data_IF_126379116699
#
_entry.id   IF_126379116699
#
_cell.length_a   1.000
_cell.length_b   1.000
_cell.length_c   1.000
_cell.angle_alpha   90.00
_cell.angle_beta   90.00
_cell.angle_gamma   90.00
#
_symmetry.space_group_name_H-M   'P 1'
#
loop_
_entity.id
_entity.type
_entity.pdbx_description
1 polymer ?
#
# COMPACT_ATOMS: atom_id res chain seq x y z
N UNK A 1 2.57 -2.40 26.43
CA UNK A 1 1.15 -0.88 26.71
C UNK A 1 1.09 -2.11 28.48
N UNK A 2 1.44 -2.30 28.90
CA UNK A 2 1.30 -3.20 30.28
C UNK A 2 0.83 -2.67 31.66
N UNK A 3 0.38 -1.17 31.73
CA UNK A 3 0.29 -0.59 32.75
C UNK A 3 -1.04 -0.01 32.34
N UNK A 4 -1.67 0.79 32.96
CA UNK A 4 -2.36 1.90 32.67
C UNK A 4 -3.78 1.45 32.53
N UNK A 5 -4.99 1.84 32.21
CA UNK A 5 -6.21 1.60 32.27
C UNK A 5 -6.65 0.46 31.02
N UNK A 6 -6.14 0.58 30.18
CA UNK A 6 -6.38 -0.31 28.87
C UNK A 6 -5.70 -1.77 28.83
N UNK A 7 -4.43 -2.13 29.90
CA UNK A 7 -3.59 -2.82 30.05
C UNK A 7 -4.48 -4.45 29.61
N UNK A 8 -5.84 -4.77 30.50
CA UNK A 8 -6.74 -5.93 29.72
C UNK A 8 -6.87 -5.77 28.36
N UNK A 9 -7.56 -4.78 28.01
CA UNK A 9 -7.59 -4.85 26.79
C UNK A 9 -6.22 -4.58 25.66
N UNK A 10 -5.29 -4.04 26.15
CA UNK A 10 -3.78 -4.90 25.83
C UNK A 10 -3.66 -6.19 25.47
N UNK A 11 -3.81 -6.93 26.83
CA UNK A 11 -3.06 -8.25 26.76
C UNK A 11 -4.41 -9.39 25.92
N UNK A 12 -5.43 -8.41 26.02
CA UNK A 12 -6.55 -9.37 25.53
C UNK A 12 -5.82 -9.29 23.33
N UNK A 13 -5.17 -8.19 23.30
CA UNK A 13 -4.94 -7.82 21.94
C UNK A 13 -3.49 -8.74 21.05
N UNK A 14 -2.90 -8.81 22.50
CA UNK A 14 -1.48 -9.76 22.36
C UNK A 14 -1.58 -11.31 22.40
N UNK A 15 -3.18 -12.00 23.44
CA UNK A 15 -3.21 -13.30 23.08
C UNK A 15 -3.99 -13.70 21.83
N UNK A 16 -4.74 -12.34 21.36
CA UNK A 16 -5.14 -12.98 19.67
C UNK A 16 -4.12 -12.86 18.82
N UNK A 17 -3.45 -12.08 18.82
CA UNK A 17 -2.22 -11.89 17.90
C UNK A 17 -1.24 -12.76 17.77
N UNK A 18 -1.08 -13.66 19.24
CA UNK A 18 -0.21 -14.54 19.69
C UNK A 18 -1.35 -16.26 19.24
N UNK A 19 -2.48 -16.07 19.24
CA UNK A 19 -3.00 -17.27 18.46
C UNK A 19 -2.98 -17.10 17.30
N UNK A 20 -3.29 -15.97 16.34
CA UNK A 20 -3.63 -15.81 14.88
C UNK A 20 -2.38 -16.58 14.54
N UNK A 21 -0.77 -15.99 14.56
CA UNK A 21 0.50 -16.54 14.52
C UNK A 21 0.64 -18.25 14.95
N UNK A 22 -0.03 -18.42 15.72
CA UNK A 22 -0.02 -20.23 15.76
C UNK A 22 -0.58 -20.59 14.90
N UNK A 23 -2.02 -20.05 14.56
CA UNK A 23 -2.92 -21.11 13.55
C UNK A 23 -2.53 -20.48 12.08
N UNK A 24 -1.39 -19.70 12.07
CA UNK A 24 -1.41 -19.19 10.58
C UNK A 24 -2.37 -18.28 10.07
N UNK A 25 -3.24 -17.42 10.78
CA UNK A 25 -4.66 -17.08 10.64
C UNK A 25 -4.12 -15.24 9.99
N UNK A 26 -4.72 -14.77 9.16
CA UNK A 26 -4.50 -13.26 9.48
C UNK A 26 -4.64 -12.64 10.37
N UNK A 27 -3.73 -11.89 11.03
CA UNK A 27 -4.14 -11.16 12.20
C UNK A 27 -5.09 -9.96 12.05
N UNK A 28 -4.68 -9.10 11.16
CA UNK A 28 -5.77 -7.84 10.94
C UNK A 28 -7.30 -8.68 10.70
N UNK A 29 -7.55 -9.11 10.08
CA UNK A 29 -8.73 -10.29 9.93
C UNK A 29 -9.35 -10.75 11.77
N UNK A 30 -8.82 -11.41 12.08
CA UNK A 30 -9.02 -12.06 13.33
C UNK A 30 -9.05 -11.70 14.09
N UNK A 31 -7.90 -10.15 14.40
CA UNK A 31 -8.23 -9.73 15.65
C UNK A 31 -8.52 -7.98 15.81
N UNK A 32 -9.09 -8.11 14.59
CA UNK A 32 -9.84 -6.81 14.29
C UNK A 32 -10.80 -6.32 15.14
N UNK A 33 -11.77 -6.71 15.84
CA UNK A 33 -12.31 -6.18 16.88
C UNK A 33 -11.57 -6.01 18.46
N UNK A 34 -11.04 -7.10 18.53
CA UNK A 34 -9.69 -6.40 20.03
C UNK A 34 -9.20 -5.48 19.88
N UNK A 35 -8.61 -5.18 18.51
CA UNK A 35 -7.45 -4.21 17.93
C UNK A 35 -8.59 -2.86 17.86
N UNK A 36 -9.99 -2.56 17.65
CA UNK A 36 -10.77 -1.91 17.59
C UNK A 36 -10.53 -1.56 19.51
N UNK A 37 -11.26 -2.29 20.25
CA UNK A 37 -11.24 -2.42 21.33
C UNK A 37 -10.05 -1.53 21.77
N UNK A 38 -9.47 -2.26 21.60
CA UNK A 38 -8.02 -1.55 22.66
C UNK A 38 -7.90 -0.21 22.10
N UNK A 39 -7.99 0.54 20.87
CA UNK A 39 -7.96 1.89 20.26
C UNK A 39 -8.61 2.75 20.97
N UNK A 40 -10.05 2.28 21.30
CA UNK A 40 -11.05 3.12 21.59
C UNK A 40 -11.12 3.60 23.23
N UNK A 41 -10.24 2.30 23.74
CA UNK A 41 -9.84 2.63 25.21
C UNK A 41 -8.18 3.73 24.90
N UNK A 42 -7.10 3.21 24.58
CA UNK A 42 -6.38 4.66 24.57
C UNK A 42 -6.61 5.80 24.61
N UNK A 43 -7.71 6.06 22.86
CA UNK A 43 -8.05 7.73 22.80
C UNK A 43 -8.92 7.74 24.05
N UNK A 44 -9.64 7.33 24.73
CA UNK A 44 -10.60 7.25 25.90
C UNK A 44 -9.67 7.80 27.48
N UNK A 45 -8.34 7.27 27.65
CA UNK A 45 -7.47 7.53 28.67
C UNK A 45 -5.77 7.86 27.84
N UNK A 46 -5.98 9.25 27.06
CA UNK A 46 -4.58 9.74 26.29
C UNK A 46 -3.78 10.38 27.42
N UNK A 47 -4.05 10.97 28.47
CA UNK A 47 -2.75 11.05 29.97
C UNK A 47 -1.39 10.23 29.89
N UNK A 48 -1.93 9.18 29.82
CA UNK A 48 -1.11 7.82 30.49
C UNK A 48 -0.22 7.28 28.70
N UNK A 49 -1.22 7.65 28.09
CA UNK A 49 -0.63 6.80 26.19
C UNK A 49 -0.12 7.88 25.91
N UNK A 50 -0.17 9.01 25.75
CA UNK A 50 0.37 10.14 24.62
C UNK A 50 1.31 9.94 24.04
N UNK A 51 2.43 9.73 24.82
CA UNK A 51 3.66 9.44 23.97
C UNK A 51 3.42 8.47 22.46
N UNK A 52 2.90 6.96 22.80
CA UNK A 52 2.68 6.03 22.42
C UNK A 52 1.45 6.40 21.27
N UNK A 53 0.64 7.37 21.52
CA UNK A 53 -0.77 8.12 20.48
C UNK A 53 -0.25 8.93 19.55
N UNK A 54 1.29 9.46 20.36
CA UNK A 54 1.68 10.80 19.14
C UNK A 54 2.84 9.99 17.97
N UNK A 55 3.09 8.83 18.48
CA UNK A 55 4.34 7.96 17.42
C UNK A 55 2.98 7.43 16.64
N UNK A 56 2.28 6.88 17.29
CA UNK A 56 1.05 5.99 16.33
C UNK A 56 0.32 6.86 15.59
N UNK A 57 -0.16 7.82 15.61
CA UNK A 57 -0.42 9.23 14.35
C UNK A 57 0.69 9.90 13.33
N UNK A 58 1.87 9.78 13.65
CA UNK A 58 3.03 10.22 13.30
C UNK A 58 2.97 8.69 11.96
N UNK A 59 3.36 7.69 12.55
CA UNK A 59 3.13 7.09 11.51
C UNK A 59 2.30 6.53 10.52
N UNK A 60 1.23 6.89 11.06
CA UNK A 60 0.00 6.94 10.26
C UNK A 60 -0.18 8.05 9.21
N UNK A 61 0.41 9.28 9.78
CA UNK A 61 0.84 10.62 8.49
C UNK A 61 1.71 9.90 7.41
N UNK A 62 2.87 9.57 7.72
CA UNK A 62 4.04 8.76 7.05
C UNK A 62 3.35 7.95 6.32
N UNK A 63 2.92 6.66 6.74
CA UNK A 63 2.28 5.85 5.48
C UNK A 63 1.06 6.39 4.95
N UNK A 64 0.27 7.23 4.99
CA UNK A 64 -0.58 7.49 4.37
C UNK A 64 -0.11 8.12 3.22
N UNK A 65 1.16 9.15 3.23
CA UNK A 65 1.66 9.80 2.04
C UNK A 65 2.49 8.75 1.46
N UNK A 66 3.26 7.76 1.78
CA UNK A 66 3.63 6.78 1.22
C UNK A 66 2.77 5.86 -0.01
N UNK A 67 1.73 5.70 0.46
CA UNK A 67 0.76 5.13 -0.53
C UNK A 67 0.18 6.26 -1.61
N UNK A 68 0.02 7.67 -0.89
CA UNK A 68 0.22 8.05 -1.91
C UNK A 68 0.96 8.82 -3.13
N UNK A 69 2.28 8.79 -2.83
CA UNK A 69 3.51 8.67 -3.52
C UNK A 69 3.54 7.77 -4.39
N UNK A 70 2.91 6.86 -3.73
CA UNK A 70 3.28 5.53 -5.09
C UNK A 70 1.92 5.29 -5.60
N UNK A 71 0.97 5.87 -5.30
CA UNK A 71 -0.27 5.90 -6.24
C UNK A 71 -0.02 6.96 -7.89
N UNK A 72 0.68 8.32 -6.49
CA UNK A 72 1.28 9.21 -8.18
C UNK A 72 2.17 8.25 -8.99
N UNK A 73 3.19 7.81 -8.77
CA UNK A 73 4.01 7.07 -9.36
C UNK A 73 3.10 6.14 -10.13
N UNK A 74 2.50 5.25 -9.93
CA UNK A 74 1.64 4.18 -10.34
C UNK A 74 0.67 4.74 -11.55
N UNK A 75 0.05 6.08 -11.51
CA UNK A 75 0.02 6.80 -12.18
C UNK A 75 0.56 7.18 -13.65
N UNK A 76 1.69 8.04 -13.15
CA UNK A 76 2.25 8.13 -14.06
C UNK A 76 3.35 7.44 -14.71
N UNK A 77 3.63 6.68 -14.64
CA UNK A 77 4.03 5.24 -15.26
C UNK A 77 3.24 4.25 -16.11
N UNK A 78 1.90 4.27 -16.19
CA UNK A 78 0.47 3.92 -16.47
C UNK A 78 0.67 4.77 -18.04
N UNK A 79 0.55 6.61 -17.67
CA UNK A 79 0.29 7.00 -18.67
C UNK A 79 1.83 7.13 -19.91
N UNK A 80 2.88 7.00 -19.19
CA UNK A 80 4.14 7.10 -20.25
C UNK A 80 4.26 5.67 -20.92
N UNK A 81 3.50 4.78 -20.08
CA UNK A 81 3.47 3.33 -21.03
C UNK A 81 2.42 3.23 -22.02
N UNK A 82 1.08 4.32 -21.67
CA UNK A 82 0.34 4.46 -22.91
C UNK A 82 0.43 5.15 -23.95
N UNK A 83 1.72 6.43 -23.77
CA UNK A 83 2.31 6.97 -25.05
C UNK A 83 3.39 6.11 -25.70
N UNK A 84 4.52 5.18 -25.50
CA UNK A 84 4.76 4.23 -26.01
C UNK A 84 4.19 3.29 -27.00
N UNK A 85 3.31 3.20 -27.16
CA UNK A 85 2.31 2.08 -27.77
C UNK A 85 2.47 3.24 -29.05
N UNK A 86 1.85 4.28 -29.24
CA UNK A 86 1.56 5.02 -30.48
C UNK A 86 2.82 5.31 -31.51
N UNK A 87 3.78 5.00 -30.77
CA UNK A 87 4.93 5.30 -31.50
C UNK A 87 5.69 4.07 -32.43
N UNK A 88 5.07 2.89 -32.06
CA UNK A 88 5.83 1.63 -33.03
C UNK A 88 4.60 1.31 -33.77
N UNK A 89 3.82 2.15 -33.99
CA UNK A 89 2.79 1.85 -35.45
C UNK A 89 2.84 2.99 -36.27
N UNK A 90 3.67 4.31 -35.79
CA UNK A 90 4.48 5.06 -37.04
C UNK A 90 5.70 4.32 -37.59
N UNK A 91 6.55 3.84 -36.59
CA UNK A 91 7.86 3.10 -37.39
C UNK A 91 7.45 2.03 -37.91
N UNK A 92 6.65 1.30 -37.83
CA UNK A 92 6.09 0.06 -38.99
C UNK A 92 5.81 0.54 -40.17
N UNK A 93 4.95 1.60 -40.66
CA UNK A 93 4.44 2.01 -41.52
C UNK A 93 5.86 2.04 -42.63
N UNK A 94 7.13 3.05 -41.62
CA UNK A 94 7.86 3.68 -42.69
C UNK A 94 8.62 2.52 -43.16
N UNK A 95 8.77 1.35 -42.69
CA UNK A 95 10.07 -0.05 -42.71
C UNK A 95 9.15 -0.74 -43.71
N UNK A 96 7.94 -0.45 -43.95
CA UNK A 96 7.02 -1.78 -45.05
C UNK A 96 6.85 -0.75 -46.34
N UNK A 97 7.03 0.99 -46.09
CA UNK A 97 7.36 1.42 -47.50
C UNK A 97 8.80 1.15 -48.44
N UNK A 98 9.47 0.92 -47.80
CA UNK A 98 11.36 0.72 -48.13
C UNK A 98 11.11 -0.42 -48.64
N UNK A 99 10.69 -1.59 -48.44
CA UNK A 99 10.91 -2.92 -48.89
C UNK A 99 9.70 -3.10 -50.31
N UNK A 100 9.19 -2.54 -50.02
CA UNK A 100 8.33 -2.24 -51.64
C UNK A 100 8.46 -1.76 -52.83
N UNK A 101 9.40 -0.32 -52.31
CA UNK A 101 10.02 0.35 -53.75
C UNK A 101 11.39 -0.18 -53.84
N UNK A 102 11.83 -1.05 -53.26
CA UNK A 102 13.22 -1.64 -53.61
C UNK A 102 13.20 -3.52 -54.39
N UNK A 103 11.55 -4.07 -54.23
CA UNK A 103 11.52 -4.28 -54.96
C UNK A 103 11.26 -4.61 -56.66
N UNK A 104 10.65 -3.15 -56.43
CA UNK A 104 10.14 -2.35 -57.88
C UNK A 104 11.58 -2.12 -58.89
N UNK A 105 12.23 -1.80 -57.99
CA UNK A 105 13.94 -1.43 -58.80
C UNK A 105 14.18 -2.93 -59.34
N UNK A 106 14.17 -3.59 -59.59
CA UNK A 106 15.16 -5.15 -59.74
C UNK A 106 14.24 -5.91 -61.30
N UNK A 107 13.73 -4.90 -62.24
CA UNK A 107 13.28 -5.57 -63.31
C UNK A 107 13.18 -4.93 -64.32
#
# INVERSE_FOLDING_TARGET
MKGGECKDAFIAWEDCVKEAENEKEDIVEKCSEVTRLLKVCLDANPDYYEPILRAEKTAEEQAMKEIREEEEQRKAAAAASAEKEGDKAASRSEVIAVEEEASSAIQ
#
